data_IF_386825270151
#
_entry.id   IF_386825270151
#
_cell.length_a   1.000
_cell.length_b   1.000
_cell.length_c   1.000
_cell.angle_alpha   90.00
_cell.angle_beta   90.00
_cell.angle_gamma   90.00
#
_symmetry.space_group_name_H-M   'P 1'
#
loop_
_entity.id
_entity.type
_entity.pdbx_description
1 polymer ?
#
# COMPACT_ATOMS: atom_id res chain seq x y z
N UNK A 1 17.74 6.81 -7.88
CA UNK A 1 17.87 8.40 -8.15
C UNK A 1 19.29 8.34 -6.90
N UNK A 2 19.35 7.67 -5.83
CA UNK A 2 20.68 7.68 -5.34
C UNK A 2 21.34 7.87 -5.71
N UNK A 3 21.80 7.13 -6.64
CA UNK A 3 23.41 7.02 -7.67
C UNK A 3 24.04 8.48 -7.96
N UNK A 4 22.50 9.29 -7.94
CA UNK A 4 22.87 10.77 -8.28
C UNK A 4 22.95 11.69 -7.43
N UNK A 5 21.92 11.29 -6.07
CA UNK A 5 21.78 12.36 -5.74
C UNK A 5 23.00 12.26 -4.19
N UNK A 6 23.45 11.28 -4.09
CA UNK A 6 24.60 10.90 -2.81
C UNK A 6 25.91 11.83 -3.56
N UNK A 7 25.94 11.83 -4.74
CA UNK A 7 27.19 12.51 -4.73
C UNK A 7 27.03 14.23 -4.98
N UNK A 8 25.76 14.73 -5.27
CA UNK A 8 25.81 16.13 -5.27
C UNK A 8 25.33 16.44 -3.88
N UNK A 9 24.72 15.68 -3.13
CA UNK A 9 25.16 15.99 -1.11
C UNK A 9 26.51 15.65 -0.69
N UNK A 10 27.07 15.20 -1.21
CA UNK A 10 28.50 14.77 -0.45
C UNK A 10 29.32 16.27 -1.26
N UNK A 11 29.28 16.67 -2.72
CA UNK A 11 29.64 17.41 -2.68
C UNK A 11 29.33 19.29 -3.01
N UNK A 12 28.09 19.10 -1.58
CA UNK A 12 27.72 19.85 -1.57
C UNK A 12 26.97 20.81 -2.41
N UNK A 13 27.03 20.18 -3.20
CA UNK A 13 25.56 20.82 -4.42
C UNK A 13 24.13 20.03 -4.49
N UNK A 14 23.70 19.44 -3.74
CA UNK A 14 22.57 18.85 -3.42
C UNK A 14 21.44 19.88 -3.92
N UNK A 15 20.03 19.92 -4.76
CA UNK A 15 19.06 20.51 -5.35
C UNK A 15 18.53 20.77 -3.85
N UNK A 16 17.95 22.32 -3.39
CA UNK A 16 16.92 22.23 -2.57
C UNK A 16 16.13 22.05 -2.14
N UNK A 17 15.15 21.06 -3.34
CA UNK A 17 14.09 19.83 -2.64
C UNK A 17 14.68 18.54 -3.66
N UNK A 18 14.41 17.56 -2.69
CA UNK A 18 14.25 16.40 -3.24
C UNK A 18 13.30 15.50 -2.86
N UNK A 19 12.84 15.27 -3.93
CA UNK A 19 11.53 13.77 -3.51
C UNK A 19 11.89 12.43 -3.94
N UNK A 20 12.03 12.01 -3.10
CA UNK A 20 11.99 10.58 -3.18
C UNK A 20 11.35 9.54 -2.33
N UNK A 21 10.54 8.16 -3.02
CA UNK A 21 9.81 7.69 -2.09
C UNK A 21 10.55 7.12 -0.44
N UNK A 22 9.90 6.88 0.31
CA UNK A 22 10.42 6.52 1.46
C UNK A 22 10.87 4.86 1.95
N UNK A 23 10.46 3.89 0.98
CA UNK A 23 11.07 2.86 0.87
C UNK A 23 12.32 2.35 -0.47
N UNK A 24 12.37 3.86 -0.99
CA UNK A 24 13.59 3.60 -2.10
C UNK A 24 14.49 2.79 -1.68
N UNK A 25 14.80 1.95 -2.71
CA UNK A 25 16.21 0.86 -3.29
C UNK A 25 17.30 1.52 -2.68
N UNK A 26 17.47 3.32 -2.65
CA UNK A 26 19.24 3.48 -2.88
C UNK A 26 19.31 3.80 -1.15
N UNK A 27 18.15 3.81 -0.11
CA UNK A 27 18.36 3.94 0.99
C UNK A 27 19.24 5.69 1.66
N UNK A 28 19.13 6.13 0.45
CA UNK A 28 19.42 7.45 0.17
C UNK A 28 18.34 8.41 1.92
N UNK A 29 17.44 8.36 1.90
CA UNK A 29 16.65 8.57 3.60
C UNK A 29 17.05 8.47 4.32
N UNK A 30 17.40 6.86 4.66
CA UNK A 30 18.04 6.31 5.90
C UNK A 30 19.40 6.85 6.39
N UNK A 31 19.95 6.96 5.24
CA UNK A 31 21.67 7.53 5.34
C UNK A 31 21.62 8.75 5.86
N UNK A 32 20.61 9.74 5.38
CA UNK A 32 20.37 10.64 5.91
C UNK A 32 19.70 10.88 7.26
N UNK A 33 18.70 10.53 7.42
CA UNK A 33 18.37 10.06 9.08
C UNK A 33 19.33 9.97 10.23
N UNK A 34 20.15 8.64 9.63
CA UNK A 34 20.82 8.18 10.47
C UNK A 34 22.65 9.12 10.99
N UNK A 35 22.91 9.55 9.67
CA UNK A 35 23.54 10.59 10.13
C UNK A 35 23.27 12.07 10.11
N UNK A 36 21.84 12.39 10.91
CA UNK A 36 21.30 13.34 11.35
C UNK A 36 21.28 14.63 10.45
N UNK A 37 21.08 14.52 9.11
CA UNK A 37 21.58 15.22 8.15
C UNK A 37 20.48 15.80 7.46
N UNK A 38 19.19 15.85 8.46
CA UNK A 38 17.78 16.25 7.87
C UNK A 38 17.65 17.74 8.42
N UNK A 39 16.89 18.55 7.93
CA UNK A 39 16.59 19.63 8.47
C UNK A 39 15.41 19.68 9.18
N UNK A 40 15.12 20.17 10.22
CA UNK A 40 14.25 20.19 10.77
C UNK A 40 13.13 21.54 10.38
N UNK A 41 12.15 20.77 10.10
CA UNK A 41 10.60 21.65 9.07
C UNK A 41 9.43 22.22 10.02
N UNK A 42 9.90 22.59 11.56
CA UNK A 42 8.94 22.68 12.29
C UNK A 42 8.46 23.87 12.35
N UNK A 43 9.27 25.04 11.86
CA UNK A 43 8.92 26.30 11.65
C UNK A 43 8.01 26.63 10.18
N UNK A 44 8.42 25.75 8.98
CA UNK A 44 7.93 25.40 8.11
C UNK A 44 6.63 25.52 7.85
N UNK A 45 5.75 23.87 8.87
CA UNK A 45 4.49 23.56 9.02
C UNK A 45 3.99 24.51 10.24
N UNK A 46 4.18 25.18 11.28
CA UNK A 46 3.97 26.04 12.34
C UNK A 46 3.67 27.34 11.27
N UNK A 47 4.49 27.56 9.95
CA UNK A 47 3.91 29.04 8.79
C UNK A 47 2.89 28.67 8.33
N UNK A 48 1.93 29.90 8.18
CA UNK A 48 1.12 30.31 7.47
C UNK A 48 0.37 29.47 6.42
N UNK A 49 -0.45 28.95 5.65
CA UNK A 49 -0.28 27.79 4.68
C UNK A 49 -1.29 28.81 3.49
N UNK A 50 -0.82 28.16 2.09
CA UNK A 50 -1.22 29.36 0.85
C UNK A 50 -2.42 30.19 0.85
N UNK A 51 -3.46 29.31 1.67
CA UNK A 51 -5.06 30.39 1.45
C UNK A 51 -4.90 31.28 2.66
N UNK A 52 -3.86 31.55 3.60
CA UNK A 52 -4.29 31.87 4.85
C UNK A 52 -4.92 31.89 5.56
N UNK A 53 -5.45 30.94 6.10
CA UNK A 53 -6.50 30.00 6.89
C UNK A 53 -6.31 29.59 8.37
N UNK A 54 -5.29 29.64 8.06
CA UNK A 54 -4.17 28.46 9.01
C UNK A 54 -3.04 27.89 9.16
N UNK A 55 -2.04 27.19 9.55
CA UNK A 55 -0.70 26.68 9.15
C UNK A 55 -1.21 25.11 8.44
N UNK A 56 0.80 25.15 7.86
CA UNK A 56 0.69 24.25 6.92
C UNK A 56 0.32 22.81 7.42
N UNK A 57 0.65 22.87 8.94
CA UNK A 57 0.35 21.51 9.89
C UNK A 57 -1.03 21.37 9.55
N UNK A 58 -2.16 22.30 9.72
CA UNK A 58 -3.31 22.14 9.81
C UNK A 58 -4.02 21.58 8.26
N UNK A 59 -3.78 21.43 7.49
CA UNK A 59 -3.92 21.37 6.47
C UNK A 59 -3.42 19.47 5.60
N UNK A 60 -2.61 18.95 6.89
CA UNK A 60 -1.99 17.41 7.04
C UNK A 60 -3.25 16.64 7.88
N UNK A 61 -3.28 15.88 7.07
CA UNK A 61 -4.30 14.60 8.02
C UNK A 61 -3.68 14.55 9.17
N UNK A 62 -4.54 14.26 10.28
CA UNK A 62 -3.86 13.89 11.71
C UNK A 62 -3.04 12.40 11.33
N UNK A 63 -2.26 12.56 12.46
CA UNK A 63 -1.32 11.46 12.59
C UNK A 63 -0.08 10.77 11.25
N UNK A 64 -0.37 11.82 10.23
CA UNK A 64 0.71 11.71 8.79
C UNK A 64 2.60 12.44 9.22
N UNK A 65 1.83 13.74 10.25
CA UNK A 65 3.20 14.32 10.25
C UNK A 65 3.86 13.73 11.74
N UNK A 66 3.10 12.70 12.57
CA UNK A 66 3.55 12.16 13.64
C UNK A 66 4.35 11.29 13.72
N UNK A 67 3.92 10.76 12.59
CA UNK A 67 4.46 9.43 11.87
C UNK A 67 5.96 9.07 11.75
N UNK A 68 6.47 7.76 11.96
CA UNK A 68 7.86 7.81 12.25
C UNK A 68 8.73 7.95 10.66
N UNK A 69 7.89 8.44 9.17
CA UNK A 69 8.34 8.41 8.20
C UNK A 69 8.29 10.25 8.23
N UNK A 70 7.76 10.89 8.81
CA UNK A 70 8.56 12.06 8.91
C UNK A 70 8.59 12.62 10.57
N UNK A 71 8.73 12.38 11.25
CA UNK A 71 9.12 12.25 12.69
C UNK A 71 10.47 11.21 13.52
N UNK A 72 11.05 10.98 12.34
CA UNK A 72 12.15 9.71 12.56
C UNK A 72 13.08 9.23 14.01
N UNK A 73 13.01 10.58 14.50
CA UNK A 73 14.03 10.60 15.72
C UNK A 73 13.16 10.18 17.04
N UNK A 74 11.73 10.91 16.96
CA UNK A 74 11.14 10.33 18.03
C UNK A 74 11.33 11.33 19.18
N UNK A 75 11.51 12.34 18.65
CA UNK A 75 11.28 14.06 18.96
C UNK A 75 10.07 14.36 18.93
N UNK A 76 9.07 13.95 18.35
CA UNK A 76 8.06 14.90 17.80
C UNK A 76 8.68 15.32 16.33
N UNK A 77 9.67 16.15 16.37
CA UNK A 77 9.92 16.94 15.37
C UNK A 77 9.63 16.77 13.79
N UNK A 78 9.35 17.34 12.64
CA UNK A 78 9.85 16.96 11.84
C UNK A 78 10.48 17.25 11.02
N UNK A 79 11.08 16.00 9.90
CA UNK A 79 12.55 16.21 9.21
C UNK A 79 11.91 15.93 7.46
N UNK A 80 10.89 14.74 7.51
CA UNK A 80 10.56 14.61 6.07
C UNK A 80 8.89 15.32 6.03
N UNK A 81 9.28 16.33 4.96
CA UNK A 81 7.46 16.85 4.70
C UNK A 81 7.01 15.84 3.65
N UNK A 82 5.65 15.34 4.07
CA UNK A 82 4.91 14.21 2.99
C UNK A 82 4.28 14.90 1.42
N UNK A 83 4.72 14.30 0.48
CA UNK A 83 4.60 14.78 -1.18
C UNK A 83 2.85 14.52 -1.00
N UNK A 84 2.63 12.99 -0.58
CA UNK A 84 1.38 12.91 -0.80
C UNK A 84 1.08 11.30 0.05
N UNK A 85 -0.28 10.88 0.19
CA UNK A 85 -0.59 9.98 0.75
C UNK A 85 -1.59 9.04 0.38
N UNK A 86 -1.76 8.14 -0.27
CA UNK A 86 -3.27 7.36 -1.15
C UNK A 86 -3.38 6.13 -0.31
N UNK A 87 -4.48 5.81 -0.02
CA UNK A 87 -4.64 4.31 0.80
C UNK A 87 -4.40 3.39 -0.38
N UNK A 88 -4.16 1.93 0.33
CA UNK A 88 -3.70 1.38 -0.56
C UNK A 88 -4.80 0.37 -0.27
N UNK A 89 -5.22 -0.84 -1.19
CA UNK A 89 -6.13 -2.49 -0.66
C UNK A 89 -6.28 -2.86 -1.83
N UNK A 90 -7.15 -3.66 -2.23
CA UNK A 90 -8.03 -4.44 -3.24
C UNK A 90 -8.61 -3.78 -3.87
N UNK A 91 -8.26 -3.61 -5.03
CA UNK A 91 -8.92 -2.37 -6.27
C UNK A 91 -9.95 -3.51 -7.14
N UNK A 92 -11.34 -3.47 -7.30
CA UNK A 92 -12.30 -4.25 -8.35
C UNK A 92 -12.87 -3.72 -9.06
N UNK A 93 -13.50 -4.51 -9.90
CA UNK A 93 -14.91 -3.28 -10.77
C UNK A 93 -15.54 -3.41 -10.14
N UNK A 94 -16.38 -2.29 -9.49
CA UNK A 94 -17.83 -1.99 -8.92
C UNK A 94 -18.84 -2.60 -10.06
N UNK A 95 -18.99 -2.35 -11.26
CA UNK A 95 -19.82 -2.52 -12.47
C UNK A 95 -20.45 -4.42 -12.46
N UNK A 96 -18.66 -5.06 -12.60
CA UNK A 96 -19.19 -6.75 -12.44
C UNK A 96 -19.27 -7.34 -11.18
N UNK A 97 -19.01 -6.93 -10.22
CA UNK A 97 -19.95 -6.59 -8.59
C UNK A 97 -21.28 -6.45 -8.77
N UNK A 98 -22.07 -5.49 -9.32
CA UNK A 98 -23.12 -4.72 -9.07
C UNK A 98 -24.01 -5.82 -10.43
N UNK A 99 -23.13 -6.47 -11.55
CA UNK A 99 -24.13 -7.05 -12.23
C UNK A 99 -24.77 -8.60 -11.84
N UNK A 100 -23.41 -8.66 -10.93
CA UNK A 100 -23.94 -9.97 -10.67
C UNK A 100 -24.13 -10.83 -9.09
N UNK A 101 -24.48 -9.38 -8.80
CA UNK A 101 -24.88 -9.15 -7.05
C UNK A 101 -23.75 -9.69 -6.41
N UNK A 102 -22.31 -9.69 -6.30
CA UNK A 102 -21.59 -9.91 -5.24
C UNK A 102 -21.09 -9.33 -4.65
N UNK A 103 -20.73 -9.18 -3.23
CA UNK A 103 -20.76 -8.65 -2.33
C UNK A 103 -19.32 -8.28 -1.95
N UNK A 104 -18.73 -7.36 -1.29
CA UNK A 104 -17.48 -6.92 -1.19
C UNK A 104 -16.86 -7.71 -0.24
N UNK A 105 -16.30 -8.53 0.15
CA UNK A 105 -15.69 -9.70 1.48
C UNK A 105 -15.15 -8.37 2.59
N UNK A 106 -15.85 -8.95 3.50
CA UNK A 106 -15.25 -8.08 4.41
C UNK A 106 -14.04 -9.09 5.74
N UNK A 107 -14.43 -10.61 5.59
CA UNK A 107 -13.59 -12.05 6.01
C UNK A 107 -12.91 -12.50 4.93
N UNK A 108 -11.39 -13.02 5.10
CA UNK A 108 -11.26 -14.24 4.48
C UNK A 108 -12.26 -15.20 4.24
N UNK A 109 -12.55 -15.71 4.90
CA UNK A 109 -13.95 -16.71 4.65
C UNK A 109 -14.73 -16.36 3.42
N UNK A 110 -15.34 -15.15 3.64
CA UNK A 110 -16.05 -14.24 2.37
C UNK A 110 -14.94 -13.97 1.35
N UNK A 111 -13.58 -14.10 1.00
CA UNK A 111 -13.07 -13.65 0.22
C UNK A 111 -12.24 -15.04 -0.83
N UNK A 112 -12.55 -16.25 -0.08
CA UNK A 112 -12.28 -17.17 -0.07
C UNK A 112 -13.32 -17.82 -1.37
N UNK A 113 -14.66 -17.38 -0.72
CA UNK A 113 -15.94 -18.36 -0.96
C UNK A 113 -16.60 -17.61 -2.26
N UNK A 114 -15.89 -16.16 -2.45
CA UNK A 114 -15.79 -15.38 -3.92
C UNK A 114 -15.00 -15.91 -4.86
N UNK A 115 -13.83 -16.35 -4.46
CA UNK A 115 -13.27 -17.00 -5.34
C UNK A 115 -14.04 -18.77 -6.29
N UNK A 116 -14.69 -19.00 -5.36
CA UNK A 116 -15.35 -19.93 -6.55
C UNK A 116 -16.39 -19.29 -7.21
N UNK A 117 -16.98 -18.26 -6.95
CA UNK A 117 -18.17 -17.66 -7.26
C UNK A 117 -17.59 -17.36 -8.90
N UNK A 118 -16.49 -16.15 -8.36
CA UNK A 118 -15.88 -15.86 -10.13
C UNK A 118 -15.51 -16.52 -10.67
N UNK A 119 -14.93 -17.59 -10.24
CA UNK A 119 -14.35 -18.51 -11.66
C UNK A 119 -15.93 -19.31 -12.14
N UNK A 120 -16.57 -19.78 -11.38
CA UNK A 120 -18.12 -19.81 -12.23
C UNK A 120 -18.66 -18.88 -13.20
N UNK A 121 -18.81 -17.58 -12.77
CA UNK A 121 -19.30 -16.67 -13.39
C UNK A 121 -18.97 -16.56 -15.17
N UNK A 122 -17.61 -16.39 -15.09
CA UNK A 122 -16.72 -16.54 -16.12
C UNK A 122 -15.16 -16.70 -16.88
N UNK A 123 -14.68 -17.68 -15.51
CA UNK A 123 -13.53 -18.01 -15.54
C UNK A 123 -12.28 -17.56 -14.93
N UNK A 124 -13.00 -16.46 -14.43
CA UNK A 124 -11.87 -15.58 -13.56
C UNK A 124 -11.24 -15.53 -12.89
N UNK A 125 -9.59 -15.01 -12.32
CA UNK A 125 -9.10 -15.78 -11.36
C UNK A 125 -9.52 -14.76 -10.05
N UNK A 126 -9.76 -15.15 -8.70
CA UNK A 126 -10.09 -14.08 -7.68
C UNK A 126 -8.72 -12.96 -7.28
N UNK A 127 -8.04 -13.37 -7.66
CA UNK A 127 -6.51 -12.18 -7.57
C UNK A 127 -5.41 -12.49 -8.39
N UNK A 128 -4.91 -11.16 -8.77
CA UNK A 128 -3.73 -10.60 -9.16
C UNK A 128 -2.48 -9.96 -8.55
N UNK A 129 -1.55 -9.51 -9.26
CA UNK A 129 -0.75 -8.31 -8.19
C UNK A 129 0.54 -8.43 -9.40
N UNK A 130 1.13 -7.64 -8.95
CA UNK A 130 2.67 -7.19 -9.73
C UNK A 130 3.81 -7.86 -9.66
N UNK A 131 3.76 -9.07 -9.45
CA UNK A 131 4.63 -10.41 -9.34
C UNK A 131 6.03 -9.79 -9.43
N UNK A 132 6.62 -9.36 -10.32
CA UNK A 132 8.27 -9.30 -10.70
C UNK A 132 8.50 -8.00 -9.84
N UNK A 133 7.68 -7.21 -9.32
CA UNK A 133 7.67 -6.20 -7.62
C UNK A 133 7.04 -7.11 -6.40
N UNK A 134 7.71 -8.09 -6.02
CA UNK A 134 7.10 -8.55 -5.09
C UNK A 134 6.84 -7.55 -3.96
N UNK A 135 6.87 -6.51 -3.60
CA UNK A 135 6.69 -5.46 -2.75
C UNK A 135 5.24 -5.02 -2.85
N UNK A 136 4.14 -5.19 -3.49
CA UNK A 136 2.83 -4.79 -4.17
C UNK A 136 2.05 -5.94 -3.33
N UNK A 137 3.01 -7.44 -2.87
CA UNK A 137 2.32 -8.02 -2.10
C UNK A 137 2.28 -7.69 -0.46
N UNK A 138 3.41 -6.64 -0.14
CA UNK A 138 3.23 -5.94 1.09
C UNK A 138 1.75 -5.35 1.63
N UNK A 139 1.11 -4.71 0.36
CA UNK A 139 -0.29 -3.78 0.29
C UNK A 139 -1.14 -4.92 0.95
N UNK A 140 -0.78 -6.14 0.60
CA UNK A 140 -2.22 -7.53 1.41
C UNK A 140 -1.68 -7.60 3.10
N UNK A 141 -0.46 -7.77 2.76
CA UNK A 141 0.52 -8.94 3.83
C UNK A 141 0.58 -8.06 5.09
N UNK A 142 1.03 -7.02 4.68
CA UNK A 142 1.32 -5.60 6.31
C UNK A 142 -0.63 -5.42 6.84
N UNK A 143 -1.49 -4.78 6.03
CA UNK A 143 -2.33 -5.07 6.71
C UNK A 143 -2.96 -6.18 7.49
N UNK A 144 -2.90 -7.50 6.87
CA UNK A 144 -3.26 -8.51 7.18
C UNK A 144 -2.66 -9.06 8.44
N UNK A 145 -1.47 -8.94 8.64
CA UNK A 145 -0.22 -9.01 9.71
C UNK A 145 -0.88 -7.75 11.20
N UNK A 146 -1.37 -6.52 10.62
CA UNK A 146 -1.51 -5.70 11.43
C UNK A 146 -3.15 -6.43 12.02
N UNK A 147 -4.11 -6.76 11.07
CA UNK A 147 -5.51 -6.85 11.19
C UNK A 147 -5.78 -8.03 12.56
N UNK A 148 -4.57 -9.17 12.47
CA UNK A 148 -4.10 -10.48 13.18
C UNK A 148 -3.15 -10.05 14.65
N UNK A 149 -2.38 -9.47 14.48
CA UNK A 149 -1.54 -8.85 15.80
C UNK A 149 -1.63 -7.81 16.30
N UNK A 150 -2.41 -6.78 15.96
CA UNK A 150 -2.83 -5.23 16.16
C UNK A 150 -1.10 -4.05 16.12
N UNK A 151 -1.87 -3.17 16.63
CA UNK A 151 -0.70 -1.69 16.25
C UNK A 151 0.55 -1.90 16.88
N UNK A 152 0.78 -2.81 18.07
CA UNK A 152 1.72 -2.99 18.80
C UNK A 152 2.81 -3.95 18.07
N UNK A 153 2.23 -5.10 17.94
CA UNK A 153 2.87 -5.85 17.58
C UNK A 153 3.38 -6.03 16.06
N UNK A 154 2.44 -5.36 15.01
CA UNK A 154 3.33 -4.55 14.00
C UNK A 154 4.66 -3.30 14.03
N UNK A 155 4.39 -2.39 15.05
CA UNK A 155 5.39 -1.63 15.73
C UNK A 155 6.89 -2.29 16.17
N UNK A 156 6.63 -3.25 16.74
CA UNK A 156 7.77 -4.41 16.79
C UNK A 156 8.23 -5.12 15.37
N UNK A 157 7.51 -5.34 14.72
CA UNK A 157 7.98 -6.24 13.86
C UNK A 157 8.36 -4.96 12.72
N UNK A 158 7.68 -3.91 12.23
CA UNK A 158 8.60 -2.84 11.46
C UNK A 158 9.58 -2.40 12.25
N UNK A 159 10.48 -2.22 13.49
CA UNK A 159 11.61 -2.12 14.22
C UNK A 159 12.32 -3.19 14.19
N UNK A 160 12.21 -4.20 13.91
CA UNK A 160 12.93 -5.76 13.85
C UNK A 160 13.42 -5.99 14.75
N UNK A 161 12.58 -5.69 15.92
CA UNK A 161 12.71 -6.74 17.42
C UNK A 161 12.60 -8.21 16.98
N UNK A 162 13.87 -8.32 18.27
CA UNK A 162 14.19 -10.07 17.91
C UNK A 162 13.07 -10.86 18.20
N UNK A 163 12.42 -11.49 17.61
CA UNK A 163 11.36 -12.54 17.42
C UNK A 163 10.04 -11.93 17.32
N UNK A 164 10.01 -10.81 17.05
CA UNK A 164 8.78 -10.29 16.67
C UNK A 164 7.72 -11.21 15.43
N UNK A 165 8.69 -11.22 14.88
CA UNK A 165 7.66 -11.73 13.20
C UNK A 165 7.12 -13.46 13.40
N UNK A 166 7.82 -14.02 14.86
CA UNK A 166 7.71 -15.27 15.16
C UNK A 166 6.29 -15.36 16.48
N UNK A 167 5.05 -15.11 15.96
CA UNK A 167 3.93 -14.88 16.63
C UNK A 167 2.59 -15.75 15.90
N UNK A 168 1.57 -15.58 16.25
CA UNK A 168 0.77 -17.15 15.56
C UNK A 168 -0.10 -16.13 14.94
N UNK A 169 -0.07 -14.55 14.90
CA UNK A 169 -1.33 -13.81 13.92
C UNK A 169 -0.11 -13.96 12.73
N UNK A 170 0.89 -13.22 12.56
CA UNK A 170 1.85 -13.33 11.75
C UNK A 170 1.97 -15.03 10.43
N UNK A 171 2.04 -15.75 11.48
CA UNK A 171 1.59 -17.19 10.85
C UNK A 171 0.68 -17.11 10.41
N UNK A 172 -0.79 -16.84 10.42
CA UNK A 172 -1.92 -16.71 10.31
C UNK A 172 -2.32 -15.89 9.18
N UNK A 173 -1.72 -14.63 9.24
CA UNK A 173 -1.72 -13.48 7.78
C UNK A 173 -1.20 -14.59 6.66
N UNK A 174 0.19 -14.99 6.64
CA UNK A 174 0.52 -15.59 5.74
C UNK A 174 0.17 -16.84 5.43
N UNK A 175 -0.72 -17.60 6.12
CA UNK A 175 -1.59 -18.77 5.65
C UNK A 175 -2.68 -18.33 4.87
N UNK A 176 -3.20 -17.01 5.23
CA UNK A 176 -4.43 -16.46 4.10
C UNK A 176 -3.60 -16.24 2.70
N UNK A 177 -2.31 -15.68 2.90
CA UNK A 177 -1.74 -15.50 1.25
C UNK A 177 -1.42 -16.64 0.54
N UNK A 178 -0.81 -17.88 1.46
CA UNK A 178 -1.09 -18.97 1.14
C UNK A 178 -2.16 -20.00 0.30
N UNK A 179 -3.41 -19.63 0.85
CA UNK A 179 -4.13 -20.15 0.37
C UNK A 179 -4.94 -19.54 -0.55
N UNK A 180 -5.04 -18.36 -1.02
CA UNK A 180 -4.98 -17.93 -2.69
C UNK A 180 -3.74 -19.19 -3.33
N UNK A 181 -2.93 -18.78 -3.23
CA UNK A 181 -1.79 -19.62 -3.93
C UNK A 181 -2.36 -21.54 -4.05
N UNK A 182 -2.79 -21.97 -2.77
CA UNK A 182 -3.47 -23.38 -3.04
C UNK A 182 -4.64 -23.62 -3.40
N UNK A 183 -5.30 -22.56 -3.64
CA UNK A 183 -6.83 -23.04 -4.12
C UNK A 183 -6.69 -22.49 -5.32
N UNK A 184 -5.90 -22.22 -6.16
CA UNK A 184 -5.62 -21.67 -7.64
C UNK A 184 -6.51 -20.42 -7.71
N UNK A 185 -6.18 -19.33 -6.73
CA UNK A 185 -7.27 -18.28 -7.07
C UNK A 185 -6.12 -17.32 -7.75
N UNK A 186 -5.12 -17.41 -7.80
CA UNK A 186 -3.93 -16.46 -8.65
C UNK A 186 -4.42 -16.26 -10.18
N UNK A 187 -4.28 -15.25 -11.05
CA UNK A 187 -4.46 -15.24 -11.98
C UNK A 187 -2.90 -16.26 -13.14
N UNK A 188 -3.48 -17.11 -13.48
CA UNK A 188 -1.94 -17.56 -14.34
C UNK A 188 -0.82 -16.65 -15.03
N UNK A 189 0.36 -16.94 -14.30
CA UNK A 189 1.58 -15.91 -15.11
C UNK A 189 1.33 -14.52 -14.33
N UNK A 190 0.68 -14.27 -13.14
CA UNK A 190 0.83 -12.89 -12.42
C UNK A 190 2.44 -13.21 -11.88
N UNK A 191 2.43 -13.84 -11.28
CA UNK A 191 4.24 -13.98 -10.78
C UNK A 191 5.60 -13.50 -11.68
N UNK A 192 4.64 -13.13 -12.89
CA UNK A 192 5.93 -13.01 -14.32
C UNK A 192 5.78 -11.42 -14.58
N UNK A 193 4.51 -10.75 -13.96
CA UNK A 193 3.88 -10.08 -14.45
C UNK A 193 4.43 -7.95 -14.07
N UNK A 194 4.71 -7.25 -14.67
CA UNK A 194 4.91 -5.64 -14.45
C UNK A 194 3.67 -5.27 -13.96
N UNK A 195 3.59 -3.78 -13.92
CA UNK A 195 2.34 -3.01 -12.88
C UNK A 195 1.32 -2.89 -14.36
N UNK A 196 1.73 -2.46 -15.14
CA UNK A 196 0.42 -2.09 -16.72
C UNK A 196 0.29 -3.70 -17.21
N UNK A 197 0.67 -5.04 -17.10
CA UNK A 197 -0.01 -6.27 -17.66
C UNK A 197 -0.64 -6.36 -16.50
N UNK A 198 -0.53 -6.81 -15.28
CA UNK A 198 -1.09 -6.97 -14.39
C UNK A 198 -2.69 -6.40 -14.02
N UNK A 199 -2.26 -5.00 -14.00
CA UNK A 199 -3.45 -3.78 -14.24
C UNK A 199 -4.29 -4.19 -15.49
N UNK A 200 -3.52 -4.22 -16.45
CA UNK A 200 -4.68 -4.35 -17.73
C UNK A 200 -5.25 -5.68 -17.79
N UNK A 201 -4.32 -6.83 -17.65
CA UNK A 201 -5.30 -7.85 -17.02
C UNK A 201 -6.32 -7.58 -15.91
N UNK A 202 -6.25 -7.50 -14.67
CA UNK A 202 -7.32 -7.45 -14.22
C UNK A 202 -8.69 -6.39 -14.43
N UNK A 203 -8.45 -5.33 -14.89
CA UNK A 203 -9.31 -4.36 -15.90
C UNK A 203 -9.83 -5.17 -17.64
N UNK A 204 -9.48 -5.77 -18.38
CA UNK A 204 -10.02 -6.78 -19.13
C UNK A 204 -10.92 -7.99 -18.37
N UNK A 205 -10.54 -8.25 -16.84
CA UNK A 205 -11.73 -9.01 -16.23
C UNK A 205 -10.85 -10.02 -15.84
N UNK A 206 -9.84 -10.49 -15.94
CA UNK A 206 -9.31 -11.65 -15.81
C UNK A 206 -9.09 -12.00 -14.54
N UNK A 207 -9.12 -11.05 -13.63
CA UNK A 207 -9.01 -11.04 -12.22
C UNK A 207 -10.25 -10.23 -11.35
N UNK A 208 -10.50 -10.88 -10.58
CA UNK A 208 -11.54 -9.88 -9.49
C UNK A 208 -10.96 -9.00 -8.84
N UNK A 209 -9.78 -8.97 -8.30
CA UNK A 209 -9.03 -7.94 -7.03
C UNK A 209 -7.62 -8.06 -7.80
N UNK A 210 -7.03 -6.66 -7.31
CA UNK A 210 -5.73 -6.69 -7.32
C UNK A 210 -5.22 -5.94 -6.12
N UNK A 211 -4.04 -5.85 -5.90
CA UNK A 211 -3.61 -4.93 -4.97
C UNK A 211 -3.02 -3.62 -5.08
N UNK A 212 -3.65 -2.56 -5.10
CA UNK A 212 -2.86 -1.41 -5.51
C UNK A 212 -3.63 -0.09 -4.62
N UNK A 213 -3.20 0.68 -4.95
CA UNK A 213 -3.45 2.35 -4.51
C UNK A 213 -4.26 3.23 -5.16
N UNK A 214 -5.02 4.14 -4.64
CA UNK A 214 -6.11 4.93 -5.31
C UNK A 214 -5.14 5.93 -6.90
N UNK A 215 -4.10 5.76 -6.75
CA UNK A 215 -3.49 5.67 -8.20
C UNK A 215 -3.86 5.38 -9.30
N UNK A 216 -3.81 4.03 -9.24
CA UNK A 216 -4.52 3.49 -10.33
C UNK A 216 -5.39 4.12 -11.00
N UNK A 217 -6.67 4.70 -10.81
CA UNK A 217 -7.20 5.06 -11.89
C UNK A 217 -6.62 5.77 -12.48
N UNK A 218 -6.14 6.89 -12.36
CA UNK A 218 -5.13 7.61 -13.31
C UNK A 218 -4.30 7.31 -14.06
N UNK A 219 -3.27 6.39 -13.21
CA UNK A 219 -2.78 6.09 -14.37
C UNK A 219 -2.87 5.09 -15.61
N UNK A 220 -3.80 4.71 -15.40
CA UNK A 220 -4.67 3.69 -16.19
C UNK A 220 -6.03 4.06 -16.98
N UNK A 221 -5.64 5.41 -16.97
CA UNK A 221 -6.95 6.53 -17.54
C UNK A 221 -7.09 6.00 -19.19
N UNK A 222 -6.18 5.37 -19.52
CA UNK A 222 -6.08 5.53 -21.34
C UNK A 222 -5.81 3.81 -21.83
N UNK A 223 -5.82 2.72 -20.96
CA UNK A 223 -5.43 1.55 -20.87
C UNK A 223 -7.08 0.49 -21.25
N UNK A 224 -6.79 -0.30 -21.59
CA UNK A 224 -7.95 -1.02 -21.78
C UNK A 224 -8.72 -1.92 -21.42
N UNK A 225 -9.75 -1.59 -20.94
CA UNK A 225 -10.59 -1.87 -20.35
C UNK A 225 -11.70 -2.94 -20.09
N UNK A 226 -12.63 -4.11 -19.45
CA UNK A 226 -14.31 -3.83 -19.86
C UNK A 226 -15.21 -3.39 -19.81
N UNK A 227 -15.91 -3.27 -20.78
CA UNK A 227 -17.21 -1.60 -20.84
C UNK A 227 -17.37 -1.70 -19.81
N UNK A 228 -18.09 -0.28 -19.53
CA UNK A 228 -18.57 -0.08 -17.90
C UNK A 228 -17.87 0.08 -17.12
N UNK A 229 -16.22 -0.70 -16.36
CA UNK A 229 -15.82 -0.85 -15.76
C UNK A 229 -15.40 0.46 -15.06
N UNK A 230 -16.13 0.47 -13.67
CA UNK A 230 -16.01 1.48 -12.50
C UNK A 230 -15.13 0.94 -11.29
N UNK A 231 -14.04 1.68 -11.35
CA UNK A 231 -12.87 1.49 -10.19
C UNK A 231 -13.71 1.50 -8.78
N UNK A 232 -13.36 0.84 -7.74
CA UNK A 232 -13.32 0.83 -6.57
C UNK A 232 -12.44 0.06 -5.67
N UNK A 233 -12.34 0.32 -4.43
CA UNK A 233 -11.44 0.03 -3.42
C UNK A 233 -12.43 -0.54 -2.09
N UNK A 234 -11.37 -1.83 -1.71
CA UNK A 234 -12.22 -2.41 -0.57
C UNK A 234 -10.47 -2.87 0.48
N UNK A 235 -11.27 -2.63 1.48
CA UNK A 235 -9.46 -2.89 2.70
C UNK A 235 -9.35 -4.47 2.21
N UNK A 236 -8.86 -4.32 3.07
CA UNK A 236 -8.22 -6.40 2.98
C UNK A 236 -8.81 -7.15 4.21
N UNK A 237 -9.34 -8.43 3.72
CA UNK A 237 -10.10 -8.95 4.76
C UNK A 237 -9.45 -9.27 6.14
N UNK A 238 -10.31 -9.24 7.15
CA UNK A 238 -10.23 -9.42 8.48
C UNK A 238 -10.84 -11.09 9.19
N UNK A 239 -11.09 -11.42 10.18
CA UNK A 239 -11.19 -12.91 10.86
C UNK A 239 -12.53 -12.46 11.25
N UNK A 240 -13.19 -11.39 11.01
CA UNK A 240 -14.34 -11.36 11.66
C UNK A 240 -14.87 -9.71 11.00
N UNK A 241 -16.51 -9.40 10.81
CA UNK A 241 -16.74 -8.63 9.71
C UNK A 241 -16.84 -7.16 10.64
N UNK A 242 -16.81 -7.21 11.72
CA UNK A 242 -16.91 -6.30 12.69
C UNK A 242 -15.47 -5.79 13.08
N UNK A 243 -14.42 -6.49 12.74
CA UNK A 243 -12.72 -6.28 13.36
C UNK A 243 -12.64 -4.74 12.39
N UNK A 244 -11.52 -3.97 13.51
CA UNK A 244 -10.95 -3.21 12.80
C UNK A 244 -10.18 -3.33 11.59
N UNK A 245 -9.95 -2.43 10.62
CA UNK A 245 -9.18 -2.73 9.04
C UNK A 245 -7.99 -1.96 9.12
N UNK A 246 -6.78 -1.92 9.17
CA UNK A 246 -5.95 -1.39 9.21
C UNK A 246 -5.03 -0.82 7.88
#
# INVERSE_FOLDING_TARGET
IGDIIRPQIVAGNAPDFICLNDGGEDGVILSLIKEHALLNLDDVFDGENYAGTGTLRDDITDGILSSTKCAPYGDDEIYLAPFNSGPQGLIYNKTFFDENNLEVPKTWDEFFALGDKVKDIDGRALFTYQGIYPGYMEEMLWPAIANECGEEALTKIANYEEGSFNNEGVLKALSHIKEIADKGYLLEGTVGMNHTESQTEMMLGKAAFITNGTWMENEMQDAPREDGFEFAMAPIPTENADDVHY
#
